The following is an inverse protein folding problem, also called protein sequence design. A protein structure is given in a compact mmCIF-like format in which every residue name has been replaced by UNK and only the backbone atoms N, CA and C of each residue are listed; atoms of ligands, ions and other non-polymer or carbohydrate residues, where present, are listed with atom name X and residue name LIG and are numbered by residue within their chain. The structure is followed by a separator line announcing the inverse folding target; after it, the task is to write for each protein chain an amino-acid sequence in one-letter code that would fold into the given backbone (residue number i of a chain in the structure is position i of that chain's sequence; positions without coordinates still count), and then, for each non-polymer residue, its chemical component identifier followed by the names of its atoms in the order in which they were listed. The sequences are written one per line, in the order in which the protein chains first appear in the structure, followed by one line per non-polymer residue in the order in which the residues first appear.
data_IF_202060726889
#
_entry.id   IF_202060726889
#
_cell.length_a   1.000
_cell.length_b   1.000
_cell.length_c   1.000
_cell.angle_alpha   90.00
_cell.angle_beta   90.00
_cell.angle_gamma   90.00
#
_symmetry.space_group_name_H-M   'P 1'
#
loop_
_entity.id
_entity.type
_entity.pdbx_description
1 polymer ?
#
# COMPACT_ATOMS: atom_id res chain seq x y z
N UNK A 1 -11.18 -7.19 16.40
CA UNK A 1 -9.76 -6.50 17.04
C UNK A 1 -8.84 -7.58 17.20
N UNK A 2 -7.86 -7.70 16.96
CA UNK A 2 -7.14 -9.25 17.11
C UNK A 2 -5.60 -8.48 17.62
N UNK A 3 -5.13 -9.31 18.77
CA UNK A 3 -4.19 -9.38 19.53
C UNK A 3 -2.75 -10.10 19.00
N UNK A 4 -1.77 -9.55 19.05
CA UNK A 4 -0.57 -10.07 18.97
C UNK A 4 0.38 -10.08 19.99
N UNK A 5 0.29 -11.10 20.59
CA UNK A 5 1.62 -11.00 21.72
C UNK A 5 2.86 -12.11 21.46
N UNK A 6 4.06 -11.15 21.56
CA UNK A 6 5.69 -12.00 21.58
C UNK A 6 6.20 -10.95 22.64
N UNK A 7 6.76 -12.53 23.29
CA UNK A 7 7.42 -12.15 24.81
C UNK A 7 6.26 -11.20 25.80
N UNK A 8 7.19 -10.00 25.98
CA UNK A 8 6.82 -9.03 26.75
C UNK A 8 5.79 -7.68 26.12
N UNK A 9 5.66 -7.92 24.72
CA UNK A 9 5.02 -6.98 23.79
C UNK A 9 3.77 -7.12 22.99
N UNK A 10 3.16 -6.37 23.10
CA UNK A 10 1.70 -6.91 22.70
C UNK A 10 0.82 -5.69 21.69
N UNK A 11 0.67 -6.07 20.96
CA UNK A 11 0.29 -5.20 19.54
C UNK A 11 -1.33 -5.79 19.19
N UNK A 12 -2.25 -4.52 19.26
CA UNK A 12 -3.51 -4.76 18.59
C UNK A 12 -3.96 -4.49 17.27
N UNK A 13 -4.03 -5.52 16.46
CA UNK A 13 -4.45 -4.99 14.95
C UNK A 13 -6.54 -4.83 15.07
N UNK A 14 -6.66 -4.12 14.12
CA UNK A 14 -7.62 -3.40 13.30
C UNK A 14 -8.09 -4.09 12.02
N UNK A 15 -9.14 -4.83 11.77
CA UNK A 15 -9.32 -5.08 10.20
C UNK A 15 -10.96 -3.97 9.91
N UNK A 16 -10.57 -2.80 9.14
CA UNK A 16 -11.41 -2.57 8.47
C UNK A 16 -12.08 -3.14 7.27
N UNK A 17 -13.51 -3.58 7.24
CA UNK A 17 -13.84 -4.60 5.63
C UNK A 17 -15.15 -3.43 5.45
N UNK A 18 -15.11 -3.66 4.49
CA UNK A 18 -16.54 -2.68 3.82
C UNK A 18 -16.13 -2.25 1.75
N UNK A 19 -16.92 -1.74 1.56
CA UNK A 19 -17.94 -0.85 -0.11
C UNK A 19 -16.60 0.22 0.26
N UNK A 20 -15.45 0.20 -1.21
CA UNK A 20 -15.12 1.92 -1.38
C UNK A 20 -16.57 2.63 -1.94
N UNK A 21 -16.45 3.57 -1.13
CA UNK A 21 -17.67 4.55 -1.26
C UNK A 21 -16.89 5.97 -2.17
N UNK A 22 -15.76 6.22 -1.81
CA UNK A 22 -15.19 7.65 -2.42
C UNK A 22 -13.65 7.15 -2.34
N UNK A 23 -13.20 7.87 -3.60
CA UNK A 23 -11.54 7.24 -3.93
C UNK A 23 -10.79 9.15 -4.61
N UNK A 24 -9.99 9.45 -3.76
CA UNK A 24 -9.19 10.63 -4.44
C UNK A 24 -7.62 10.08 -4.44
N UNK A 25 -7.04 10.88 -5.16
CA UNK A 25 -5.77 10.92 -5.58
C UNK A 25 -4.76 12.57 -6.24
N UNK A 26 -3.93 12.36 -4.82
CA UNK A 26 -3.31 13.93 -4.85
C UNK A 26 -2.09 13.41 -5.12
N UNK A 27 -0.95 14.29 -6.18
CA UNK A 27 0.15 14.38 -6.34
C UNK A 27 0.83 15.81 -5.45
N UNK A 28 1.75 15.39 -4.43
CA UNK A 28 2.48 16.29 -3.82
C UNK A 28 3.95 16.03 -4.60
N UNK A 29 4.11 17.10 -5.24
CA UNK A 29 6.04 17.62 -6.12
C UNK A 29 6.70 17.90 -5.10
N UNK A 30 7.89 17.68 -4.01
CA UNK A 30 8.69 18.42 -3.18
C UNK A 30 9.76 18.48 -4.21
N UNK A 31 10.56 19.77 -3.98
CA UNK A 31 11.24 19.88 -5.13
C UNK A 31 12.70 20.51 -3.91
N UNK A 32 13.76 20.23 -3.68
CA UNK A 32 14.67 20.58 -3.14
C UNK A 32 16.29 20.92 -3.58
N UNK A 33 16.72 22.03 -3.78
CA UNK A 33 17.68 23.08 -4.53
C UNK A 33 18.86 23.03 -3.32
N UNK A 34 20.48 22.57 -3.25
CA UNK A 34 21.02 22.56 -2.85
C UNK A 34 22.59 23.70 -3.51
N UNK A 35 23.15 24.10 -2.94
CA UNK A 35 24.07 24.78 -3.93
C UNK A 35 24.27 26.45 -4.18
N UNK A 36 24.88 26.68 -4.95
CA UNK A 36 24.79 28.42 -5.36
C UNK A 36 25.07 29.36 -4.47
N UNK A 37 26.39 29.06 -3.33
CA UNK A 37 27.28 29.75 -2.28
C UNK A 37 28.42 29.85 -3.47
N UNK A 38 28.81 31.05 -3.19
CA UNK A 38 30.41 31.19 -3.30
C UNK A 38 31.11 30.57 -2.17
N UNK A 39 32.31 29.81 -2.16
CA UNK A 39 32.87 28.98 -2.01
C UNK A 39 34.66 30.09 -1.92
N UNK A 40 34.70 30.16 -0.94
CA UNK A 40 35.84 31.40 -0.46
C UNK A 40 36.43 32.62 -1.22
N UNK A 41 35.40 33.65 -0.95
CA UNK A 41 35.65 35.15 -1.32
C UNK A 41 36.88 35.46 -2.45
N UNK A 42 36.55 34.60 -3.61
CA UNK A 42 37.39 35.07 -4.73
C UNK A 42 36.27 34.61 -5.58
N UNK A 43 36.36 35.47 -6.60
CA UNK A 43 35.00 35.79 -7.38
C UNK A 43 34.95 34.74 -8.45
N UNK A 44 34.90 33.65 -8.48
CA UNK A 44 34.99 32.23 -9.85
C UNK A 44 34.35 31.20 -9.23
N UNK A 45 34.01 31.24 -7.81
CA UNK A 45 34.14 29.38 -7.46
C UNK A 45 32.93 29.65 -6.78
N UNK A 46 31.84 29.01 -7.33
CA UNK A 46 30.77 28.89 -6.94
C UNK A 46 30.10 27.34 -7.19
N UNK A 47 29.28 26.92 -5.93
CA UNK A 47 28.92 25.46 -5.97
C UNK A 47 28.17 24.72 -6.61
N UNK A 48 27.94 24.20 -7.69
CA UNK A 48 27.44 23.22 -8.23
C UNK A 48 25.57 23.32 -7.99
N UNK A 49 24.70 23.82 -7.96
CA UNK A 49 23.45 23.95 -8.04
C UNK A 49 23.04 22.62 -8.16
N UNK A 50 22.85 21.76 -7.19
CA UNK A 50 21.86 20.85 -7.04
C UNK A 50 20.11 20.68 -7.10
N UNK A 51 19.64 20.57 -7.97
CA UNK A 51 18.67 20.35 -7.91
C UNK A 51 17.51 18.99 -7.83
N UNK A 52 17.00 17.78 -7.13
CA UNK A 52 16.62 17.12 -6.39
C UNK A 52 14.75 17.07 -6.36
N UNK A 53 14.23 16.94 -7.00
CA UNK A 53 13.09 16.71 -6.83
C UNK A 53 12.11 15.40 -6.69
N UNK A 54 11.22 15.14 -6.03
CA UNK A 54 10.62 14.09 -5.12
C UNK A 54 8.73 14.00 -5.45
N UNK A 55 8.45 13.46 -6.31
CA UNK A 55 7.01 13.23 -6.59
C UNK A 55 6.33 12.14 -5.32
N UNK A 56 5.10 12.19 -4.53
CA UNK A 56 4.58 11.49 -3.69
C UNK A 56 3.40 11.18 -4.05
N UNK A 57 2.53 10.73 -3.78
CA UNK A 57 1.37 9.74 -4.03
C UNK A 57 0.65 9.87 -2.61
N UNK A 58 -0.73 10.96 -2.36
CA UNK A 58 -1.31 10.65 -2.07
C UNK A 58 -2.80 10.23 -2.01
N UNK A 59 -3.02 9.27 -1.43
CA UNK A 59 -4.40 8.34 -2.12
C UNK A 59 -5.31 8.65 -0.44
N UNK A 60 -6.52 9.08 -0.65
CA UNK A 60 -7.60 9.26 0.18
C UNK A 60 -8.89 8.46 0.12
N UNK A 61 -9.48 7.48 0.73
CA UNK A 61 -10.61 7.06 -0.13
C UNK A 61 -11.93 6.60 1.14
N UNK A 62 -12.60 6.37 1.20
CA UNK A 62 -13.78 5.91 2.19
C UNK A 62 -14.02 5.08 2.21
N UNK A 63 -14.61 4.25 3.38
CA UNK A 63 -15.00 3.08 3.17
C UNK A 63 -16.40 2.91 4.06
N UNK A 64 -17.81 2.21 3.18
CA UNK A 64 -18.80 1.79 4.04
C UNK A 64 -18.66 1.02 4.34
N UNK A 65 -18.60 0.59 6.04
CA UNK A 65 -18.77 -0.73 6.58
C UNK A 65 -20.32 -1.22 6.78
N UNK A 66 -20.39 -2.99 6.58
CA UNK A 66 -21.53 -3.28 6.42
C UNK A 66 -22.78 -2.52 7.83
N UNK A 67 -22.28 -1.86 8.89
CA UNK A 67 -23.08 -1.48 9.77
C UNK A 67 -23.50 -0.21 9.39
N UNK A 68 -23.23 0.74 8.08
CA UNK A 68 -23.43 1.62 7.32
C UNK A 68 -22.61 3.05 7.71
N UNK A 69 -21.44 3.03 8.90
CA UNK A 69 -20.72 3.65 8.82
C UNK A 69 -19.43 3.67 8.05
N UNK A 70 -19.07 5.19 7.81
CA UNK A 70 -18.38 5.77 6.74
C UNK A 70 -16.71 5.83 7.54
N UNK A 71 -15.60 5.29 6.64
CA UNK A 71 -14.41 5.83 7.27
C UNK A 71 -13.38 6.79 6.01
N UNK A 72 -13.06 7.73 6.93
CA UNK A 72 -11.62 7.92 6.00
C UNK A 72 -10.24 7.37 5.98
N UNK A 73 -9.55 6.81 4.84
CA UNK A 73 -8.75 5.77 5.21
C UNK A 73 -7.63 6.94 4.37
N UNK A 74 -6.58 7.15 4.57
CA UNK A 74 -5.39 8.47 4.29
C UNK A 74 -3.88 7.14 4.16
N UNK A 75 -3.68 7.32 2.90
CA UNK A 75 -2.73 6.97 2.69
C UNK A 75 -1.53 7.36 1.77
N UNK A 76 -0.34 7.49 2.07
CA UNK A 76 0.94 8.37 1.47
C UNK A 76 2.13 7.33 0.80
N UNK A 77 2.61 7.80 -0.29
CA UNK A 77 3.30 7.43 -0.90
C UNK A 77 2.99 5.79 -1.78
N UNK A 78 1.82 5.62 -1.81
CA UNK A 78 1.13 4.26 -2.38
C UNK A 78 0.33 4.91 -3.28
N UNK A 79 0.63 4.56 -4.73
CA UNK A 79 -0.34 4.30 -5.75
C UNK A 79 -1.28 3.38 -6.17
N UNK A 80 -2.38 2.87 -5.11
CA UNK A 80 -3.50 1.39 -5.12
C UNK A 80 -4.33 1.89 -6.29
N UNK A 81 -4.78 1.35 -7.51
CA UNK A 81 -5.94 1.74 -7.91
C UNK A 81 -7.23 0.58 -7.31
N UNK A 82 -7.70 1.98 -6.70
CA UNK A 82 -9.28 1.54 -6.11
C UNK A 82 -10.50 2.61 -6.98
N UNK A 83 -11.36 1.72 -6.78
CA UNK A 83 -12.69 2.88 -7.66
C UNK A 83 -14.15 2.19 -6.51
N UNK A 84 -14.80 2.96 -6.55
CA UNK A 84 -16.03 2.79 -5.68
C UNK A 84 -16.69 2.12 -6.47
N UNK A 85 -17.53 1.23 -5.28
CA UNK A 85 -17.99 -0.24 -5.45
C UNK A 85 -17.44 -1.59 -5.36
N UNK A 86 -15.73 -1.08 -5.47
CA UNK A 86 -15.43 -2.61 -4.80
C UNK A 86 -14.87 -2.84 -3.03
N UNK A 87 -15.46 -4.00 -3.19
CA UNK A 87 -15.21 -4.72 -1.49
C UNK A 87 -13.34 -4.95 -1.29
N UNK A 88 -13.12 -4.31 0.10
CA UNK A 88 -11.50 -4.18 0.71
C UNK A 88 -11.60 -4.34 2.20
N UNK A 89 -10.97 -4.59 2.24
CA UNK A 89 -10.39 -5.12 4.04
C UNK A 89 -8.96 -4.39 4.08
N UNK A 90 -8.81 -3.88 4.44
CA UNK A 90 -8.00 -3.15 5.03
C UNK A 90 -7.37 -3.13 6.87
N UNK A 91 -6.30 -4.05 6.88
CA UNK A 91 -5.54 -4.84 8.05
C UNK A 91 -4.52 -3.48 8.54
N UNK A 92 -4.52 -2.82 9.77
CA UNK A 92 -4.18 -2.06 10.18
C UNK A 92 -3.82 -2.11 12.11
N UNK A 93 -2.45 -2.00 11.69
CA UNK A 93 -1.87 -2.18 13.70
C UNK A 93 -2.11 -0.54 14.47
N UNK A 94 -2.63 -1.01 15.56
CA UNK A 94 -2.50 0.54 16.47
C UNK A 94 -1.35 0.62 17.11
N UNK A 95 -0.73 2.11 16.85
CA UNK A 95 0.01 2.61 17.80
C UNK A 95 0.08 2.56 18.86
N UNK A 96 1.00 3.21 20.09
CA UNK A 96 1.00 3.08 21.75
C UNK A 96 0.15 4.60 21.32
N UNK A 97 -0.11 5.13 20.57
CA UNK A 97 -0.84 6.48 20.60
C UNK A 97 -2.27 6.73 19.91
N UNK A 98 -2.70 5.41 19.57
CA UNK A 98 -3.70 5.13 19.19
C UNK A 98 -3.94 5.43 17.73
N UNK A 99 -3.20 5.71 16.76
CA UNK A 99 -3.26 6.08 15.32
C UNK A 99 -3.12 4.57 14.89
N UNK A 100 -4.07 4.08 13.77
CA UNK A 100 -3.90 3.04 12.86
C UNK A 100 -2.85 3.41 11.89
N UNK A 101 -1.87 2.55 11.87
CA UNK A 101 -1.02 2.06 10.73
C UNK A 101 -1.37 0.73 10.35
N UNK A 102 -1.79 1.48 8.57
CA UNK A 102 -2.36 0.41 7.23
C UNK A 102 -1.05 -0.30 6.92
N UNK A 103 -1.36 -1.58 7.04
CA UNK A 103 -0.23 -2.37 7.24
C UNK A 103 -0.63 -3.21 5.37
N UNK A 104 -1.58 -3.56 5.39
CA UNK A 104 -1.93 -4.62 4.00
C UNK A 104 -3.63 -3.85 3.60
N UNK A 105 -3.29 -4.02 1.93
CA UNK A 105 -5.08 -3.74 1.85
C UNK A 105 -5.10 -4.58 0.93
N UNK A 106 -6.18 -5.39 0.97
CA UNK A 106 -6.69 -6.24 -0.12
C UNK A 106 -7.76 -6.23 -0.66
N UNK A 107 -8.31 -6.02 -1.81
CA UNK A 107 -9.54 -6.03 -2.88
C UNK A 107 -10.07 -7.28 -3.45
N UNK A 108 -10.92 -7.70 -2.61
CA UNK A 108 -11.79 -8.55 -2.73
C UNK A 108 -12.58 -8.35 -4.26
N UNK A 109 -13.08 -7.66 -4.41
CA UNK A 109 -13.70 -7.50 -5.71
C UNK A 109 -12.55 -7.43 -7.23
N UNK A 110 -11.22 -7.01 -6.98
CA UNK A 110 -9.99 -7.35 -8.07
C UNK A 110 -9.21 -8.29 -8.05
N UNK A 111 -9.38 -9.09 -6.68
CA UNK A 111 -8.71 -10.20 -6.17
C UNK A 111 -7.09 -9.85 -6.05
N UNK A 112 -6.92 -8.43 -5.68
CA UNK A 112 -5.38 -8.12 -5.56
C UNK A 112 -5.24 -7.50 -4.13
N UNK A 113 -3.91 -8.01 -4.12
CA UNK A 113 -3.60 -7.50 -2.31
C UNK A 113 -2.18 -6.47 -2.84
N UNK A 114 -2.12 -5.48 -1.90
CA UNK A 114 -1.05 -4.34 -1.60
C UNK A 114 -0.58 -4.23 -0.12
N UNK A 115 0.54 -4.66 -0.36
CA UNK A 115 1.70 -4.70 0.77
C UNK A 115 2.17 -3.11 1.01
N UNK A 116 1.35 -2.00 1.80
CA UNK A 116 1.39 -1.27 2.45
C UNK A 116 2.82 -1.18 3.20
N UNK A 117 2.85 -1.70 3.92
CA UNK A 117 4.18 -1.76 5.07
C UNK A 117 4.51 -2.88 5.23
N UNK A 118 5.52 -3.49 5.28
CA UNK A 118 7.00 -4.40 5.82
C UNK A 118 6.86 -4.71 6.99
N UNK A 119 7.10 -5.97 7.90
CA UNK A 119 6.74 -6.12 9.12
C UNK A 119 8.51 -5.73 10.08
N UNK A 120 9.02 -5.52 9.04
CA UNK A 120 10.60 -4.67 9.24
C UNK A 120 10.81 -3.12 9.70
N UNK A 121 9.69 -2.04 8.90
CA UNK A 121 9.11 -1.08 8.88
C UNK A 121 8.23 -1.04 10.37
N UNK A 122 7.12 -1.92 10.04
CA UNK A 122 6.25 -2.16 11.50
C UNK A 122 7.21 -2.28 12.93
N UNK A 123 8.19 -3.37 12.99
CA UNK A 123 8.90 -3.32 14.00
C UNK A 123 9.59 -2.08 14.36
N UNK A 124 10.36 -1.14 13.63
CA UNK A 124 11.25 -0.23 13.51
C UNK A 124 9.82 1.33 14.11
N UNK A 125 8.41 1.32 13.56
CA UNK A 125 7.41 2.62 13.82
C UNK A 125 6.42 1.76 15.33
N UNK A 126 6.80 0.59 15.81
CA UNK A 126 5.82 -0.13 16.64
C UNK A 126 6.69 0.04 18.06
N UNK A 127 8.24 0.39 18.11
CA UNK A 127 9.37 0.03 18.67
C UNK A 127 9.33 -1.01 19.53
N UNK A 128 9.11 -2.47 18.64
CA UNK A 128 9.23 -3.92 18.98
C UNK A 128 10.45 -4.62 20.11
N UNK A 129 11.41 -3.34 19.71
CA UNK A 129 12.63 -3.58 20.00
C UNK A 129 13.56 -2.73 20.63
N UNK A 130 13.08 -1.98 21.87
CA UNK A 130 13.94 -0.79 22.46
C UNK A 130 15.51 -1.29 22.23
N UNK A 131 16.23 -0.36 22.20
CA UNK A 131 17.61 -0.23 22.14
C UNK A 131 18.34 -0.78 23.68
N UNK A 132 19.00 -1.85 23.93
CA UNK A 132 19.19 -2.24 25.51
C UNK A 132 20.48 -1.55 25.79
N UNK A 133 19.76 -0.76 26.27
CA UNK A 133 20.75 0.99 27.04
C UNK A 133 22.22 -0.22 28.40
N UNK A 134 20.78 -1.27 28.48
CA UNK A 134 21.98 -1.96 29.55
C UNK A 134 23.42 -2.62 28.89
N UNK A 135 23.43 -3.60 27.44
CA UNK A 135 24.53 -3.65 27.11
C UNK A 135 25.81 -2.31 26.47
N UNK A 136 25.01 -1.34 26.27
CA UNK A 136 26.17 -0.45 26.29
C UNK A 136 26.77 -0.24 27.17
N UNK A 137 26.26 -0.04 28.46
CA UNK A 137 26.68 0.34 30.03
C UNK A 137 27.24 -0.35 30.58
N UNK A 138 27.14 -2.09 29.69
CA UNK A 138 28.15 -3.43 30.02
C UNK A 138 29.48 -3.20 29.34
N UNK A 139 29.43 -2.88 28.24
CA UNK A 139 30.90 -3.13 27.20
C UNK A 139 31.54 -1.98 27.46
N UNK A 140 30.73 -0.51 28.07
CA UNK A 140 31.46 1.00 28.43
C UNK A 140 32.30 0.12 29.81
N UNK A 141 31.98 -0.56 30.32
CA UNK A 141 32.52 -0.95 31.55
C UNK A 141 33.55 -1.53 31.62
N UNK A 142 33.30 -2.64 30.50
CA UNK A 142 34.49 -3.48 30.24
C UNK A 142 35.64 -2.84 29.53
N UNK A 143 35.26 -1.89 28.62
CA UNK A 143 36.24 -1.51 27.09
C UNK A 143 37.01 -0.53 28.75
N UNK A 144 36.28 0.37 29.79
CA UNK A 144 36.66 1.31 30.63
C UNK A 144 38.00 0.43 31.66
N UNK A 145 37.55 -0.44 32.15
CA UNK A 145 38.05 -2.09 32.89
C UNK A 145 39.12 -2.27 31.98
N UNK A 146 39.76 -2.59 30.58
CA UNK A 146 40.43 -2.77 29.88
C UNK A 146 41.05 -2.38 29.50
N UNK A 147 41.52 -1.23 29.60
CA UNK A 147 42.72 0.19 29.73
C UNK A 147 43.43 0.31 31.00
N UNK A 148 42.87 -0.44 32.20
CA UNK A 148 43.42 -0.45 33.21
C UNK A 148 44.14 -1.79 33.22
N UNK A 149 44.43 -2.94 32.10
CA UNK A 149 44.78 -4.15 32.32
C UNK A 149 45.00 -4.86 31.36
N UNK A 150 45.74 -3.38 30.22
CA UNK A 150 46.44 -4.08 29.09
C UNK A 150 45.85 -4.67 28.13
N UNK A 151 44.42 -4.64 27.93
CA UNK A 151 43.65 -4.60 26.85
C UNK A 151 42.92 -5.45 26.53
N UNK A 152 42.75 -6.73 28.21
CA UNK A 152 42.03 -7.62 28.35
C UNK A 152 40.57 -7.58 28.36
N UNK A 153 40.28 -6.25 29.13
CA UNK A 153 38.67 -6.04 29.23
C UNK A 153 38.18 -5.41 28.24
N UNK A 154 39.33 -5.07 26.72
CA UNK A 154 38.52 -4.89 25.71
C UNK A 154 37.92 -6.05 24.85
N UNK A 155 38.76 -6.74 24.65
CA UNK A 155 38.89 -8.17 23.88
C UNK A 155 37.36 -9.07 24.77
N UNK A 156 37.33 -8.87 25.75
CA UNK A 156 35.78 -9.23 27.06
C UNK A 156 34.73 -8.34 26.37
N UNK A 157 35.33 -7.12 26.09
CA UNK A 157 33.88 -6.05 25.93
C UNK A 157 33.70 -6.41 24.17
N UNK A 158 34.57 -6.48 23.74
CA UNK A 158 34.31 -6.96 22.20
C UNK A 158 33.30 -8.22 21.90
N UNK A 159 33.83 -9.50 22.54
CA UNK A 159 33.11 -10.63 22.60
C UNK A 159 31.95 -10.46 23.44
N UNK A 160 31.83 -9.90 24.31
CA UNK A 160 30.46 -9.56 24.89
C UNK A 160 29.35 -8.66 24.16
N UNK A 161 29.82 -7.80 23.44
CA UNK A 161 29.58 -7.31 22.13
C UNK A 161 28.72 -7.49 20.92
N UNK A 162 29.50 -8.45 20.38
CA UNK A 162 29.44 -9.64 19.20
C UNK A 162 28.39 -10.55 20.05
N UNK A 163 28.49 -11.12 21.01
CA UNK A 163 27.65 -11.49 21.17
C UNK A 163 25.97 -11.33 21.70
N UNK A 164 26.15 -10.34 22.40
CA UNK A 164 24.56 -9.73 22.81
C UNK A 164 23.93 -9.07 21.54
N UNK A 165 24.89 -8.46 20.28
CA UNK A 165 24.61 -8.37 18.89
C UNK A 165 23.62 -9.13 18.42
N UNK A 166 24.60 -10.76 18.29
CA UNK A 166 24.08 -11.82 17.64
C UNK A 166 22.68 -12.29 18.34
N UNK A 167 22.87 -12.31 19.64
CA UNK A 167 21.68 -12.39 20.15
C UNK A 167 20.36 -11.31 19.83
N UNK A 168 20.59 -10.19 20.00
CA UNK A 168 19.38 -9.39 19.60
C UNK A 168 19.20 -9.18 18.07
N UNK A 169 19.83 -9.59 17.25
CA UNK A 169 19.69 -9.84 16.09
C UNK A 169 18.89 -11.03 15.44
N UNK A 170 18.89 -12.41 16.65
CA UNK A 170 18.16 -13.37 16.25
C UNK A 170 16.91 -13.10 16.67
N UNK A 171 16.77 -12.55 17.78
CA UNK A 171 15.62 -12.22 18.47
C UNK A 171 14.50 -11.41 17.56
N UNK A 172 15.20 -10.47 16.84
CA UNK A 172 14.22 -9.53 15.67
C UNK A 172 14.39 -10.12 14.49
N UNK A 173 14.96 -11.18 14.21
CA UNK A 173 14.42 -12.35 13.09
C UNK A 173 12.82 -12.81 13.49
N UNK A 174 13.22 -13.78 14.66
CA UNK A 174 11.85 -14.42 15.36
C UNK A 174 10.57 -13.23 15.39
N UNK A 175 11.36 -12.41 15.90
CA UNK A 175 9.88 -11.77 16.44
C UNK A 175 9.37 -11.30 14.68
N UNK A 176 10.02 -10.96 13.79
CA UNK A 176 9.96 -10.50 12.64
C UNK A 176 8.96 -11.63 11.44
N UNK A 177 9.76 -13.01 11.83
CA UNK A 177 8.91 -14.06 11.52
C UNK A 177 7.66 -14.12 11.74
N UNK A 178 7.80 -14.37 13.04
CA UNK A 178 6.04 -14.14 13.55
C UNK A 178 5.19 -13.21 13.39
N UNK A 179 5.71 -11.85 13.77
CA UNK A 179 5.00 -11.12 12.61
C UNK A 179 4.38 -11.04 11.76
N UNK A 180 4.71 -11.93 10.53
CA UNK A 180 4.79 -11.65 8.99
C UNK A 180 3.99 -13.12 9.40
N UNK A 181 3.93 -14.13 9.99
CA UNK A 181 3.25 -15.43 10.11
C UNK A 181 1.78 -14.95 10.57
N UNK A 182 1.72 -13.55 11.57
CA UNK A 182 0.00 -13.61 12.24
C UNK A 182 -0.56 -12.97 10.84
N UNK A 183 0.57 -11.87 10.50
CA UNK A 183 -0.31 -10.67 9.43
C UNK A 183 -0.77 -12.05 8.19
N UNK A 184 -0.13 -12.98 7.51
CA UNK A 184 -0.53 -13.75 6.79
C UNK A 184 -1.77 -14.70 7.41
N UNK A 185 -1.81 -15.06 8.09
CA UNK A 185 -2.67 -15.78 9.12
C UNK A 185 -3.95 -14.72 9.41
N UNK A 186 -3.75 -13.16 9.39
CA UNK A 186 -4.75 -12.65 9.19
C UNK A 186 -5.06 -12.28 7.98
N UNK A 187 -4.52 -12.37 7.37
CA UNK A 187 -4.87 -11.90 5.54
C UNK A 187 -5.51 -13.19 4.89
N UNK A 188 -5.36 -14.31 5.35
CA UNK A 188 -6.11 -15.80 5.24
C UNK A 188 -7.41 -15.51 5.53
N UNK A 189 -7.64 -15.66 7.17
CA UNK A 189 -9.07 -15.18 7.19
C UNK A 189 -9.97 -13.90 6.84
N UNK A 190 -9.43 -12.83 6.49
CA UNK A 190 -9.84 -11.66 6.09
C UNK A 190 -10.65 -12.41 4.44
N UNK A 191 -9.23 -12.74 3.39
CA UNK A 191 -9.90 -13.54 2.09
C UNK A 191 -10.86 -14.54 2.33
N UNK A 192 -10.73 -15.57 3.61
CA UNK A 192 -12.22 -16.36 3.58
C UNK A 192 -13.40 -15.90 3.73
N UNK A 193 -13.54 -14.63 4.36
CA UNK A 193 -15.24 -14.14 5.21
C UNK A 193 -15.47 -13.30 3.63
N UNK A 194 -14.29 -12.89 2.68
CA UNK A 194 -15.01 -12.43 1.37
C UNK A 194 -15.58 -12.71 0.48
N UNK A 195 -15.50 -14.77 0.61
CA UNK A 195 -15.62 -15.42 -0.07
C UNK A 195 -16.84 -16.11 0.52
N UNK A 196 -17.22 -16.50 1.29
CA UNK A 196 -18.50 -16.92 1.80
C UNK A 196 -19.47 -15.82 1.05
N UNK A 197 -20.16 -17.01 0.54
CA UNK A 197 -21.73 -16.28 0.33
C UNK A 197 -22.61 -16.07 1.07
N UNK A 198 -23.08 -14.93 1.31
CA UNK A 198 -23.79 -14.57 1.97
C UNK A 198 -25.45 -15.18 1.72
N UNK A 199 -25.65 -15.95 2.86
CA UNK A 199 -27.21 -17.13 2.74
C UNK A 199 -27.86 -16.00 3.19
N UNK A 200 -28.67 -15.68 2.02
CA UNK A 200 -29.91 -14.60 1.96
C UNK A 200 -30.45 -14.67 0.00
N UNK A 201 -30.28 -15.89 -0.07
CA UNK A 201 -30.87 -16.02 -1.37
C UNK A 201 -31.31 -17.76 -1.41
N UNK A 202 -33.15 -18.08 -1.35
CA UNK A 202 -33.46 -18.98 -1.76
C UNK A 202 -34.62 -18.98 -0.27
N UNK A 203 -35.81 -18.77 -0.29
CA UNK A 203 -36.97 -19.47 -0.82
C UNK A 203 -38.31 -18.08 -0.42
N UNK A 204 -38.17 -17.58 -1.53
CA UNK A 204 -39.67 -17.05 -2.22
C UNK A 204 -40.88 -18.21 -2.12
N UNK A 205 -42.13 -18.59 -2.14
CA UNK A 205 -42.83 -19.46 -2.66
C UNK A 205 -43.19 -19.74 -3.78
N UNK A 206 -43.38 -20.40 -4.45
CA UNK A 206 -43.93 -20.92 -5.48
C UNK A 206 -45.31 -19.90 -5.68
N UNK A 207 -45.78 -18.99 -6.69
CA UNK A 207 -46.88 -18.79 -6.95
C UNK A 207 -47.21 -19.81 -8.61
N UNK A 208 -48.02 -20.75 -8.51
CA UNK A 208 -48.84 -21.83 -8.79
C UNK A 208 -49.66 -20.25 -9.86
N UNK A 209 -49.01 -19.83 -11.02
CA UNK A 209 -50.20 -19.34 -11.76
C UNK A 209 -50.61 -20.20 -13.17
N UNK A 210 -51.45 -21.31 -12.73
CA UNK A 210 -52.28 -22.15 -13.81
C UNK A 210 -52.48 -21.03 -15.15
N UNK A 211 -52.10 -21.69 -16.20
CA UNK A 211 -52.81 -20.82 -17.50
C UNK A 211 -52.39 -22.26 -18.87
N UNK A 212 -53.04 -22.79 -18.88
CA UNK A 212 -53.68 -23.90 -19.80
C UNK A 212 -53.90 -22.38 -20.84
N UNK A 213 -53.16 -22.94 -22.16
CA UNK A 213 -53.36 -23.27 -23.75
C UNK A 213 -52.32 -23.37 -24.88
N UNK A 214 -52.96 -24.16 -25.30
CA UNK A 214 -53.17 -24.83 -26.86
C UNK A 214 -51.60 -24.38 -27.68
N UNK A 215 -50.70 -25.66 -27.63
CA UNK A 215 -50.27 -25.78 -29.67
C UNK A 215 -50.76 -25.01 -30.20
N UNK A 216 -49.98 -24.50 -31.55
CA UNK A 216 -50.25 -24.77 -32.74
C UNK A 216 -48.78 -24.68 -33.49
N UNK A 217 -48.40 -25.89 -34.06
CA UNK A 217 -47.41 -25.96 -35.02
C UNK A 217 -47.92 -25.81 -36.86
N UNK A 218 -47.30 -24.81 -37.12
CA UNK A 218 -47.89 -24.90 -38.61
C UNK A 218 -45.96 -24.56 -39.09
N UNK A 219 -45.12 -25.37 -40.43
CA UNK A 219 -44.53 -25.31 -40.70
C UNK A 219 -45.02 -24.41 -42.28
N UNK A 220 -44.38 -23.35 -43.23
CA UNK A 220 -43.73 -23.43 -44.21
C UNK A 220 -43.36 -22.36 -44.81
N UNK A 221 -42.37 -22.44 -45.76
CA UNK A 221 -41.87 -22.01 -46.98
C UNK A 221 -41.15 -20.40 -47.22
N UNK A 222 -39.90 -20.09 -47.19
CA UNK A 222 -39.28 -18.70 -47.93
C UNK A 222 -39.97 -18.89 -49.68
N UNK A 223 -39.06 -17.85 -50.41
CA UNK A 223 -38.73 -16.86 -50.32
C UNK A 223 -39.37 -15.59 -51.27
N UNK A 224 -39.13 -14.23 -51.16
CA UNK A 224 -38.59 -13.56 -52.74
C UNK A 224 -38.96 -11.88 -52.26
N UNK A 225 -37.81 -10.96 -52.07
CA UNK A 225 -37.22 -10.30 -52.43
C UNK A 225 -37.62 -8.96 -52.40
N UNK A 226 -37.40 -7.47 -52.81
CA UNK A 226 -37.15 -6.15 -52.88
C UNK A 226 -37.60 -4.90 -51.79
N UNK A 227 -36.92 -4.29 -51.23
CA UNK A 227 -36.08 -3.45 -52.54
C UNK A 227 -35.57 -2.20 -50.91
N UNK A 228 -34.28 -1.68 -50.92
CA UNK A 228 -33.92 -0.26 -50.75
C UNK A 228 -33.77 0.22 -49.44
N UNK A 229 -32.90 0.23 -49.00
CA UNK A 229 -32.54 1.48 -48.78
C UNK A 229 -31.02 2.18 -48.02
N UNK A 230 -29.78 2.89 -48.02
CA UNK A 230 -28.82 3.35 -47.69
C UNK A 230 -27.58 2.60 -47.38
N UNK A 231 -26.52 2.70 -48.52
CA UNK A 231 -24.97 2.32 -48.48
C UNK A 231 -24.31 3.63 -48.58
N UNK A 232 -23.74 4.10 -47.31
CA UNK A 232 -22.38 5.37 -47.64
C UNK A 232 -22.22 6.00 -45.99
N UNK A 233 -21.18 5.33 -45.25
CA UNK A 233 -19.20 5.59 -45.88
C UNK A 233 -19.29 5.01 -44.75
N UNK A 234 -18.20 4.15 -44.80
CA UNK A 234 -16.77 3.98 -44.09
C UNK A 234 -16.12 4.70 -44.25
N UNK A 235 -15.17 5.22 -43.12
CA UNK A 235 -13.79 6.00 -43.10
C UNK A 235 -13.14 5.90 -41.75
N UNK A 236 -11.95 5.38 -41.78
CA UNK A 236 -11.08 5.18 -41.07
C UNK A 236 -10.17 6.20 -40.81
N UNK A 237 -9.08 5.75 -39.60
CA UNK A 237 -9.07 7.14 -39.05
C UNK A 237 -8.11 8.15 -39.47
N UNK A 238 -7.99 9.52 -38.91
CA UNK A 238 -6.97 10.28 -39.21
C UNK A 238 -5.14 9.79 -38.73
N UNK A 239 -4.67 10.14 -39.82
CA UNK A 239 -3.00 9.40 -39.61
C UNK A 239 -2.58 10.93 -38.68
N UNK A 240 -1.35 10.54 -38.10
CA UNK A 240 -0.63 11.27 -37.35
C UNK A 240 0.35 11.78 -37.74
N UNK A 241 0.37 13.31 -37.36
CA UNK A 241 1.30 14.01 -37.91
C UNK A 241 2.42 13.83 -36.88
N UNK A 242 3.56 14.07 -37.72
CA UNK A 242 4.96 14.46 -37.03
C UNK A 242 5.36 15.78 -36.28
N UNK A 243 5.20 15.82 -34.83
CA UNK A 243 5.86 16.78 -34.65
C UNK A 243 7.06 17.70 -34.89
N UNK A 244 6.16 18.94 -35.47
CA UNK A 244 7.49 19.84 -36.26
C UNK A 244 8.82 20.31 -34.72
N UNK A 245 9.42 20.15 -34.70
CA UNK A 245 11.09 20.11 -33.57
C UNK A 245 11.44 21.84 -34.01
N UNK A 246 10.74 22.70 -34.56
CA UNK A 246 10.72 24.05 -35.04
C UNK A 246 9.73 25.15 -33.70
N UNK A 247 8.86 24.27 -33.81
CA UNK A 247 7.21 24.84 -32.88
C UNK A 247 7.74 25.12 -30.85
N UNK A 248 8.57 23.88 -30.51
CA UNK A 248 9.13 24.09 -29.47
C UNK A 248 10.44 25.02 -29.16
N UNK A 249 11.28 25.07 -29.84
CA UNK A 249 11.73 26.73 -30.20
C UNK A 249 11.60 27.80 -30.19
N UNK A 250 10.72 28.45 -31.00
CA UNK A 250 9.90 29.37 -30.53
C UNK A 250 8.97 29.51 -29.62
N UNK A 251 8.76 28.71 -28.93
CA UNK A 251 7.89 28.96 -27.68
C UNK A 251 9.46 29.10 -26.58
N UNK A 252 10.44 28.48 -26.43
CA UNK A 252 11.23 28.82 -25.34
C UNK A 252 11.84 30.82 -25.49
N UNK A 253 11.95 31.35 -26.67
CA UNK A 253 12.06 32.34 -27.16
C UNK A 253 11.64 33.67 -26.80
N UNK A 254 10.47 33.06 -26.13
CA UNK A 254 9.35 34.51 -25.78
C UNK A 254 9.22 34.98 -24.27
N UNK A 255 10.21 33.99 -23.49
CA UNK A 255 10.11 34.57 -22.07
C UNK A 255 11.95 34.29 -21.32
N UNK A 256 12.54 35.26 -21.93
CA UNK A 256 13.77 36.42 -21.63
C UNK A 256 13.59 37.59 -21.85
#
# INVERSE_FOLDING_TARGET
MHTFTHGDKSVVFTVLSGEVVGSEKLSETRVTSTGGVHVNGKDSEVTPVRVSSVSIINHEFWVKTPDGVEHDVKLRGVDIPLRTGQDISLISALKKDGSPLHILLQNHTAAKRWVLRDANALHTELELAPFNWKTVMIVSGLCVAGLATVGLGILAGAGYFCYAWYQGSQRKKLLISDLNAYIDKLDAEVGSRGRAPSPAQVVQPAQVELFVEADIVIEEESPVQEEKTVQASVDAPAQSQPLNSESVRRALSRNL
#
